data_IF_809935243798
#
_entry.id   IF_809935243798
#
_cell.length_a   1.000
_cell.length_b   1.000
_cell.length_c   1.000
_cell.angle_alpha   90.00
_cell.angle_beta   90.00
_cell.angle_gamma   90.00
#
_symmetry.space_group_name_H-M   'P 1'
#
loop_
_entity.id
_entity.type
_entity.pdbx_description
1 polymer ?
#
# COMPACT_ATOMS: atom_id res chain seq x y z
N UNK A 1 -21.92 43.79 20.71
CA UNK A 1 -20.60 44.16 19.50
C UNK A 1 -19.46 43.40 20.03
N UNK A 2 -19.20 42.75 21.33
CA UNK A 2 -18.04 42.06 21.71
C UNK A 2 -17.87 40.53 21.64
N UNK A 3 -19.65 39.96 21.92
CA UNK A 3 -19.50 39.01 21.87
C UNK A 3 -19.23 38.14 20.31
N UNK A 4 -19.84 38.81 19.43
CA UNK A 4 -19.74 38.71 17.74
C UNK A 4 -18.17 39.13 17.35
N UNK A 5 -16.78 39.12 17.60
CA UNK A 5 -15.87 39.59 17.79
C UNK A 5 -14.96 38.57 18.48
N UNK A 6 -15.47 38.46 19.51
CA UNK A 6 -14.95 37.23 20.61
C UNK A 6 -14.94 35.84 19.74
N UNK A 7 -16.04 35.90 19.33
CA UNK A 7 -16.23 34.52 18.33
C UNK A 7 -15.67 34.34 17.44
N UNK A 8 -16.14 35.53 16.09
CA UNK A 8 -14.55 35.43 14.89
C UNK A 8 -13.24 35.64 15.47
N UNK A 9 -12.62 35.98 16.60
CA UNK A 9 -11.23 35.68 17.08
C UNK A 9 -11.04 34.02 17.14
N UNK A 10 -12.37 33.28 18.07
CA UNK A 10 -12.20 32.26 18.60
C UNK A 10 -12.37 31.20 16.92
N UNK A 11 -12.96 31.42 15.93
CA UNK A 11 -13.36 30.79 14.72
C UNK A 11 -11.78 30.90 13.83
N UNK A 12 -11.08 32.45 13.80
CA UNK A 12 -9.94 32.61 13.28
C UNK A 12 -8.63 32.03 13.83
N UNK A 13 -8.75 31.60 15.60
CA UNK A 13 -7.82 30.83 15.99
C UNK A 13 -7.76 29.46 15.34
N UNK A 14 -9.07 28.83 15.38
CA UNK A 14 -9.40 27.38 15.46
C UNK A 14 -8.64 27.09 13.91
N UNK A 15 -9.11 28.01 12.67
CA UNK A 15 -8.78 27.87 11.36
C UNK A 15 -6.89 27.43 11.19
N UNK A 16 -6.53 28.45 11.60
CA UNK A 16 -5.31 28.73 11.96
C UNK A 16 -4.45 27.39 12.29
N UNK A 17 -5.10 26.97 13.56
CA UNK A 17 -4.60 26.00 14.11
C UNK A 17 -4.74 24.51 13.83
N UNK A 18 -5.66 24.34 12.50
CA UNK A 18 -5.14 23.00 11.63
C UNK A 18 -3.99 22.61 11.35
N UNK A 19 -3.17 21.55 11.65
CA UNK A 19 -1.82 21.24 11.00
C UNK A 19 -2.56 20.37 9.47
N UNK A 20 -1.83 20.98 8.94
CA UNK A 20 -2.14 19.56 7.13
C UNK A 20 -0.71 18.92 7.69
N UNK A 21 -1.05 18.22 7.96
CA UNK A 21 -0.06 16.82 8.34
C UNK A 21 -0.74 15.71 7.85
N UNK A 22 -1.11 15.48 6.20
CA UNK A 22 -1.48 14.28 5.83
C UNK A 22 -0.18 13.35 5.31
N UNK A 23 1.15 13.93 5.87
CA UNK A 23 2.51 13.18 5.07
C UNK A 23 2.93 12.48 6.06
N UNK A 24 2.33 11.39 6.26
CA UNK A 24 2.88 9.79 7.51
C UNK A 24 3.67 9.48 5.95
N UNK A 25 4.71 10.09 5.98
CA UNK A 25 5.51 9.39 5.33
C UNK A 25 6.25 8.30 6.11
N UNK A 26 5.82 6.93 5.65
CA UNK A 26 6.11 5.55 6.26
C UNK A 26 7.74 5.67 5.53
N UNK A 27 8.25 5.57 7.00
CA UNK A 27 9.83 5.36 6.99
C UNK A 27 10.40 4.05 6.65
N UNK A 28 10.92 3.78 6.17
CA UNK A 28 11.52 2.18 6.01
C UNK A 28 12.66 2.28 6.62
N UNK A 29 11.98 0.85 7.54
CA UNK A 29 12.61 0.70 9.00
C UNK A 29 13.56 -0.80 8.82
N UNK A 30 13.77 -1.16 7.34
CA UNK A 30 14.56 -2.46 7.12
C UNK A 30 15.73 -2.21 6.59
N UNK A 31 16.82 -3.19 6.32
CA UNK A 31 17.93 -3.30 5.57
C UNK A 31 17.25 -3.34 4.13
N UNK A 32 18.48 -2.24 3.30
CA UNK A 32 18.37 -2.27 1.93
C UNK A 32 18.13 -3.78 1.10
N UNK A 33 17.30 -3.99 -0.05
CA UNK A 33 17.01 -5.14 -0.29
C UNK A 33 18.08 -5.96 -0.75
N UNK A 34 17.71 -7.63 -0.15
CA UNK A 34 18.72 -8.44 -0.34
C UNK A 34 18.75 -9.53 -1.68
N UNK A 35 17.69 -8.36 -2.94
CA UNK A 35 17.17 -8.77 -3.97
C UNK A 35 17.47 -10.77 -4.40
N UNK A 36 16.41 -11.01 -3.24
CA UNK A 36 16.53 -12.35 -3.13
C UNK A 36 15.58 -12.84 -3.87
N UNK A 37 15.91 -14.39 -4.46
CA UNK A 37 15.43 -14.91 -5.46
C UNK A 37 13.89 -15.59 -5.19
N UNK A 38 13.06 -16.23 -6.41
CA UNK A 38 11.39 -16.41 -5.70
C UNK A 38 12.26 -17.74 -5.29
N UNK A 39 10.99 -18.28 -4.00
CA UNK A 39 10.91 -19.49 -3.59
C UNK A 39 11.69 -19.45 -2.39
N UNK A 40 12.94 -18.36 -2.03
CA UNK A 40 13.67 -17.70 -1.04
C UNK A 40 12.59 -17.02 0.28
N UNK A 41 12.58 -17.35 1.56
CA UNK A 41 11.89 -17.31 2.57
C UNK A 41 12.09 -15.44 2.75
N UNK A 42 11.47 -14.79 2.91
CA UNK A 42 11.65 -13.12 2.95
C UNK A 42 10.64 -13.06 4.26
N UNK A 43 10.92 -11.43 4.23
CA UNK A 43 9.47 -10.75 6.15
C UNK A 43 8.96 -9.52 4.78
N UNK A 44 9.69 -8.91 4.04
CA UNK A 44 9.19 -7.66 3.41
C UNK A 44 9.41 -7.71 2.22
N UNK A 45 8.13 -7.33 1.13
CA UNK A 45 8.64 -7.03 -0.37
C UNK A 45 9.75 -6.61 -1.27
N UNK A 46 10.35 -5.71 -0.42
CA UNK A 46 11.74 -4.95 -0.82
C UNK A 46 12.54 -6.20 -0.56
N UNK A 47 12.75 -7.01 0.75
CA UNK A 47 14.00 -7.76 0.21
C UNK A 47 13.94 -8.97 -1.17
N UNK A 48 12.65 -8.95 -1.86
CA UNK A 48 13.23 -9.56 -2.87
C UNK A 48 13.27 -8.96 -4.37
N UNK A 49 13.71 -9.61 -5.29
CA UNK A 49 14.29 -8.84 -6.92
C UNK A 49 12.67 -8.62 -7.09
N UNK A 50 11.89 -9.59 -7.13
CA UNK A 50 10.73 -9.61 -7.85
C UNK A 50 9.41 -8.50 -7.14
N UNK A 51 9.77 -7.68 -6.02
CA UNK A 51 9.19 -6.93 -4.80
C UNK A 51 8.11 -7.85 -4.01
N UNK A 52 7.74 -8.80 -3.95
CA UNK A 52 6.79 -9.34 -3.53
C UNK A 52 7.22 -10.81 -2.84
N UNK A 53 6.72 -10.46 -1.73
CA UNK A 53 7.15 -11.30 -0.40
C UNK A 53 5.85 -11.89 -0.02
N UNK A 54 5.37 -13.37 -0.21
CA UNK A 54 3.87 -13.80 -0.76
C UNK A 54 3.72 -14.83 0.63
N UNK A 55 2.58 -14.26 1.35
CA UNK A 55 2.12 -15.00 2.66
C UNK A 55 0.78 -15.78 2.27
N UNK A 56 0.80 -17.18 2.46
CA UNK A 56 -0.86 -17.40 2.21
C UNK A 56 -1.50 -18.00 3.62
N UNK A 57 -2.47 -17.63 3.57
CA UNK A 57 -3.25 -17.84 4.71
C UNK A 57 -4.12 -19.06 4.05
N UNK A 58 -4.78 -19.78 4.84
CA UNK A 58 -5.94 -20.93 5.03
C UNK A 58 -6.96 -20.16 5.92
N UNK A 59 -8.29 -21.26 6.03
CA UNK A 59 -9.33 -20.74 7.00
C UNK A 59 -8.77 -20.98 9.24
N UNK A 60 -7.77 -21.42 8.89
CA UNK A 60 -7.30 -22.23 9.98
C UNK A 60 -6.06 -21.08 10.32
N UNK A 61 -5.18 -20.27 9.99
CA UNK A 61 -4.63 -19.63 10.03
C UNK A 61 -3.33 -19.37 8.90
N UNK A 62 -2.12 -19.34 9.11
CA UNK A 62 -1.22 -18.86 7.51
C UNK A 62 -0.39 -20.46 7.48
N UNK A 63 -0.54 -20.88 6.09
CA UNK A 63 -0.05 -21.91 5.62
C UNK A 63 1.66 -21.84 5.13
N UNK A 64 2.85 -21.54 6.39
CA UNK A 64 3.60 -21.49 6.21
C UNK A 64 4.73 -19.89 6.49
N UNK A 65 5.52 -20.37 6.08
CA UNK A 65 6.97 -18.87 6.03
C UNK A 65 6.47 -18.09 4.42
N UNK A 66 6.85 -16.82 4.67
CA UNK A 66 6.12 -15.91 3.72
C UNK A 66 7.40 -16.41 2.54
N UNK A 67 7.47 -16.43 1.35
CA UNK A 67 8.31 -16.61 0.15
C UNK A 67 8.38 -15.40 -1.12
N UNK A 68 9.40 -15.14 -1.46
CA UNK A 68 9.44 -14.06 -2.80
C UNK A 68 8.72 -15.07 -4.07
N UNK A 69 7.98 -14.19 -4.73
CA UNK A 69 7.51 -14.87 -5.20
C UNK A 69 7.34 -13.68 -6.38
N UNK A 70 7.12 -14.21 -7.56
CA UNK A 70 7.07 -13.66 -8.81
C UNK A 70 5.51 -12.45 -8.80
N UNK A 71 5.49 -11.42 -9.33
CA UNK A 71 4.08 -10.55 -9.27
C UNK A 71 3.06 -10.73 -10.97
N UNK A 72 1.96 -10.53 -10.07
CA UNK A 72 1.04 -10.96 -11.02
C UNK A 72 1.01 -10.62 -12.42
N UNK A 73 0.75 -11.16 -13.51
CA UNK A 73 0.89 -10.49 -14.70
C UNK A 73 -0.85 -9.93 -15.02
N UNK A 74 -1.06 -9.09 -16.21
CA UNK A 74 -2.65 -9.01 -16.26
C UNK A 74 -3.88 -9.88 -16.74
N UNK A 75 -4.94 -9.85 -16.33
CA UNK A 75 -5.91 -11.16 -16.02
C UNK A 75 -6.00 -11.99 -15.12
N UNK A 76 -4.49 -12.09 -14.34
CA UNK A 76 -4.06 -12.82 -13.19
C UNK A 76 -4.41 -12.12 -11.95
N UNK A 77 -4.77 -12.80 -10.80
CA UNK A 77 -5.20 -12.59 -9.49
C UNK A 77 -4.61 -11.75 -8.91
N UNK A 78 -4.70 -10.64 -8.26
CA UNK A 78 -3.87 -9.94 -7.25
C UNK A 78 -4.31 -9.21 -5.81
N UNK A 79 -3.68 -9.06 -4.99
CA UNK A 79 -3.89 -8.14 -3.91
C UNK A 79 -3.24 -7.06 -3.20
N UNK A 80 -3.40 -6.14 -3.02
CA UNK A 80 -3.12 -5.16 -2.44
C UNK A 80 -3.21 -5.05 -0.71
N UNK A 81 -3.49 -6.13 -0.18
CA UNK A 81 -3.54 -6.46 0.65
C UNK A 81 -1.88 -6.93 1.24
N UNK A 82 -1.69 -6.28 2.95
CA UNK A 82 -0.22 -7.03 3.34
C UNK A 82 -0.52 -7.00 4.71
N UNK A 83 0.00 -8.08 5.40
CA UNK A 83 0.08 -8.30 6.93
C UNK A 83 1.21 -7.26 7.06
N UNK A 84 1.19 -6.76 8.41
CA UNK A 84 1.80 -6.04 9.07
C UNK A 84 3.30 -6.40 9.43
N UNK A 85 4.61 -5.82 8.52
CA UNK A 85 5.19 -6.24 7.73
C UNK A 85 5.88 -5.99 6.57
N UNK A 86 4.88 -5.61 5.53
CA UNK A 86 4.54 -5.88 4.70
C UNK A 86 4.71 -6.69 3.54
N UNK A 87 4.71 -7.89 3.96
CA UNK A 87 4.23 -9.50 2.88
C UNK A 87 2.66 -9.37 2.87
N UNK A 88 2.82 -9.89 1.30
CA UNK A 88 1.49 -9.73 0.77
C UNK A 88 0.54 -10.69 0.90
N UNK A 89 -0.68 -10.56 1.03
CA UNK A 89 -1.79 -11.48 1.43
C UNK A 89 -2.10 -12.48 0.01
N UNK A 90 -2.58 -13.60 0.00
CA UNK A 90 -2.34 -14.85 -0.58
C UNK A 90 -2.02 -14.32 -2.21
N UNK A 91 -2.15 -13.27 -2.50
CA UNK A 91 -1.50 -13.29 -3.93
C UNK A 91 -0.43 -11.59 -3.99
N UNK A 92 0.01 -11.68 -5.31
CA UNK A 92 0.72 -10.21 -5.21
C UNK A 92 0.29 -9.23 -5.90
N UNK A 93 1.28 -8.30 -5.97
CA UNK A 93 0.81 -7.04 -6.39
C UNK A 93 1.12 -7.10 -7.96
N UNK A 94 0.23 -6.48 -9.01
CA UNK A 94 0.80 -7.01 -10.82
C UNK A 94 1.88 -5.98 -10.82
N UNK A 95 2.10 -6.71 -12.21
CA UNK A 95 3.87 -6.80 -12.17
C UNK A 95 3.34 -5.37 -13.35
N UNK A 96 2.29 -4.93 -13.31
CA UNK A 96 2.05 -3.58 -14.34
C UNK A 96 0.13 -3.44 -14.44
N UNK A 97 0.26 -1.91 -14.19
CA UNK A 97 -1.22 -1.97 -14.41
C UNK A 97 -1.61 -1.69 -12.66
N UNK A 98 -3.44 -1.72 -12.62
CA UNK A 98 -3.93 -1.68 -10.93
C UNK A 98 -4.71 -3.13 -10.85
N UNK A 99 -4.73 -3.55 -9.56
CA UNK A 99 -5.75 -4.27 -9.34
C UNK A 99 -6.92 -4.23 -8.65
N UNK A 100 -7.66 -4.44 -9.90
CA UNK A 100 -9.25 -3.87 -9.61
C UNK A 100 -9.73 -5.15 -9.56
N UNK A 101 -10.49 -5.58 -8.57
CA UNK A 101 -11.62 -6.77 -7.92
C UNK A 101 -10.84 -8.04 -8.09
N UNK A 102 -9.60 -7.50 -7.12
CA UNK A 102 -8.56 -8.61 -7.36
C UNK A 102 -7.82 -9.39 -8.44
N UNK A 103 -7.89 -9.00 -9.79
CA UNK A 103 -7.35 -8.77 -11.09
C UNK A 103 -6.50 -8.15 -11.44
N UNK A 104 -5.76 -8.12 -11.77
CA UNK A 104 -4.43 -7.04 -12.91
C UNK A 104 -5.22 -6.94 -14.21
N UNK A 105 -6.02 -5.72 -14.28
CA UNK A 105 -6.12 -4.50 -15.46
C UNK A 105 -5.04 -3.53 -16.20
N UNK A 106 -4.93 -3.25 -17.12
CA UNK A 106 -4.42 -2.42 -17.32
C UNK A 106 -5.31 -1.05 -16.78
N UNK A 107 -4.05 -0.05 -16.63
CA UNK A 107 -4.49 1.32 -16.25
C UNK A 107 -5.43 1.76 -17.39
N UNK A 108 -7.11 1.67 -17.72
CA UNK A 108 -7.41 2.82 -18.61
C UNK A 108 -7.04 4.27 -18.19
N UNK A 109 -6.58 4.92 -18.75
CA UNK A 109 -6.22 6.26 -18.67
C UNK A 109 -7.06 7.02 -19.21
N UNK A 110 -8.41 6.74 -18.49
CA UNK A 110 -9.91 7.00 -18.65
C UNK A 110 -9.82 8.56 -17.95
N UNK A 111 -8.87 9.61 -19.03
CA UNK A 111 -9.78 11.15 -19.41
C UNK A 111 -10.60 11.89 -18.08
N UNK A 112 -9.67 12.60 -17.72
CA UNK A 112 -10.08 14.25 -17.04
C UNK A 112 -8.95 14.60 -17.77
N UNK A 113 -9.29 15.33 -19.53
CA UNK A 113 -9.20 16.62 -19.74
C UNK A 113 -10.17 17.40 -19.62
N UNK A 114 -10.91 18.15 -18.82
CA UNK A 114 -11.88 18.70 -18.14
C UNK A 114 -11.36 19.92 -19.37
N UNK A 115 -12.28 20.06 -20.90
CA UNK A 115 -12.17 21.39 -21.24
C UNK A 115 -12.43 22.80 -20.83
#
# INVERSE_FOLDING_TARGET
MNKVLVVLYFVLLVVAAWPDDDNIQQVATGPRGQDLADGTICSTGDECASKCCLKHFTVTGSDGPAQCHVKSDLGESCSDDQVKGGASVNHCPCSRGSCENNICTLENTDEDKDD
#
